data_IF_961412411818
#
_entry.id   IF_961412411818
#
_cell.length_a   1.000
_cell.length_b   1.000
_cell.length_c   1.000
_cell.angle_alpha   90.00
_cell.angle_beta   90.00
_cell.angle_gamma   90.00
#
_symmetry.space_group_name_H-M   'P 1'
#
loop_
_entity.id
_entity.type
_entity.pdbx_description
1 polymer ?
#
# COMPACT_ATOMS: atom_id res chain seq x y z
N UNK A 1 22.59 -46.10 -25.87
CA UNK A 1 21.03 -45.98 -24.94
C UNK A 1 21.51 -45.45 -24.05
N UNK A 2 22.25 -45.41 -22.94
CA UNK A 2 22.01 -45.02 -21.38
C UNK A 2 21.93 -43.64 -21.43
N UNK A 3 22.51 -42.72 -22.21
CA UNK A 3 22.93 -41.09 -22.39
C UNK A 3 21.32 -41.01 -22.59
N UNK A 4 20.81 -40.86 -23.11
CA UNK A 4 19.29 -40.50 -23.82
C UNK A 4 18.17 -40.62 -22.84
N UNK A 5 18.53 -41.80 -21.59
CA UNK A 5 17.54 -41.81 -20.94
C UNK A 5 17.88 -41.11 -19.49
N UNK A 6 19.25 -40.72 -19.15
CA UNK A 6 19.33 -40.02 -18.21
C UNK A 6 19.29 -38.06 -18.80
N UNK A 7 18.73 -38.05 -20.13
CA UNK A 7 18.78 -36.50 -20.58
C UNK A 7 17.25 -36.64 -20.73
N UNK A 8 16.57 -37.67 -21.00
CA UNK A 8 15.06 -37.57 -20.50
C UNK A 8 14.49 -37.83 -18.88
N UNK A 9 15.05 -38.07 -18.03
CA UNK A 9 14.70 -37.84 -16.49
C UNK A 9 14.93 -36.90 -16.00
N UNK A 10 16.32 -35.76 -16.63
CA UNK A 10 16.47 -34.62 -16.31
C UNK A 10 15.39 -33.23 -16.86
N UNK A 11 14.81 -33.52 -17.88
CA UNK A 11 14.21 -32.66 -18.87
C UNK A 11 12.94 -33.14 -18.07
N UNK A 12 12.52 -34.57 -17.63
CA UNK A 12 11.05 -34.89 -16.47
C UNK A 12 11.04 -33.99 -15.20
N UNK A 13 12.15 -33.99 -14.64
CA UNK A 13 12.19 -33.28 -13.25
C UNK A 13 12.06 -32.24 -13.49
N UNK A 14 12.38 -31.36 -14.55
CA UNK A 14 12.29 -29.65 -14.56
C UNK A 14 10.86 -29.35 -14.86
N UNK A 15 10.51 -30.33 -15.74
CA UNK A 15 8.88 -29.96 -15.78
C UNK A 15 8.31 -30.26 -15.20
N UNK A 16 8.65 -31.60 -14.48
CA UNK A 16 7.57 -31.79 -12.88
C UNK A 16 7.72 -30.46 -11.82
N UNK A 17 9.37 -30.21 -11.77
CA UNK A 17 9.40 -28.67 -11.04
C UNK A 17 8.96 -27.58 -11.34
N UNK A 18 8.92 -27.41 -12.66
CA UNK A 18 7.96 -26.24 -13.38
C UNK A 18 6.21 -26.13 -13.37
N UNK A 19 5.84 -27.14 -13.09
CA UNK A 19 4.70 -27.48 -13.08
C UNK A 19 3.57 -27.54 -11.49
N UNK A 20 4.41 -27.82 -10.68
CA UNK A 20 4.45 -28.09 -9.30
C UNK A 20 4.09 -26.36 -8.81
N UNK A 21 3.96 -25.26 -8.98
CA UNK A 21 4.00 -24.54 -8.70
C UNK A 21 2.66 -23.64 -8.51
N UNK A 22 2.03 -23.46 -9.18
CA UNK A 22 0.59 -22.96 -9.21
C UNK A 22 -0.53 -23.92 -8.33
N UNK A 23 -0.42 -23.39 -7.39
CA UNK A 23 -1.74 -23.49 -6.46
C UNK A 23 -1.42 -21.90 -6.14
N UNK A 24 -1.72 -20.97 -6.91
CA UNK A 24 -2.36 -19.48 -6.18
C UNK A 24 -3.68 -19.86 -5.78
N UNK A 25 -3.91 -19.97 -4.64
CA UNK A 25 -5.29 -20.11 -4.27
C UNK A 25 -5.35 -18.58 -4.05
N UNK A 26 -6.37 -18.69 -4.23
CA UNK A 26 -7.12 -17.05 -4.20
C UNK A 26 -6.71 -16.12 -2.74
N UNK A 27 -6.28 -14.85 -2.96
CA UNK A 27 -5.85 -14.82 -1.59
C UNK A 27 -6.75 -14.02 -1.03
N UNK A 28 -7.03 -13.75 0.34
CA UNK A 28 -8.25 -13.11 1.20
C UNK A 28 -8.18 -11.89 0.83
N UNK A 29 -9.11 -11.28 1.17
CA UNK A 29 -8.96 -9.77 1.96
C UNK A 29 -8.42 -9.38 2.97
N UNK A 30 -7.32 -8.30 3.32
CA UNK A 30 -6.64 -8.67 4.30
C UNK A 30 -7.17 -6.92 5.16
N UNK A 31 -7.18 -7.00 6.12
CA UNK A 31 -7.62 -5.47 6.57
C UNK A 31 -6.83 -5.51 8.22
N UNK A 32 -5.75 -4.52 8.31
CA UNK A 32 -4.92 -4.15 9.19
C UNK A 32 -4.52 -2.90 9.63
N UNK A 33 -5.24 -2.79 10.79
CA UNK A 33 -5.17 -1.45 12.05
C UNK A 33 -3.97 -1.31 12.33
N UNK A 34 -3.35 -0.06 12.26
CA UNK A 34 -2.07 0.04 12.09
C UNK A 34 -1.95 0.18 13.22
N UNK A 35 -0.93 0.14 14.26
CA UNK A 35 -0.99 0.96 15.86
C UNK A 35 -0.02 2.03 15.53
N UNK A 36 -0.91 3.30 15.42
CA UNK A 36 -0.42 4.76 15.38
C UNK A 36 -0.12 5.85 16.34
N UNK A 37 -0.61 5.37 17.83
CA UNK A 37 -1.38 5.87 18.65
C UNK A 37 -2.54 6.73 18.80
N UNK A 38 -2.34 7.94 18.24
CA UNK A 38 -3.70 8.84 18.62
C UNK A 38 -3.86 8.84 17.05
N UNK A 39 -5.36 8.56 16.49
CA UNK A 39 -5.36 8.78 15.24
C UNK A 39 -6.21 7.90 14.40
N UNK A 40 -5.72 7.40 12.90
CA UNK A 40 -6.03 6.28 12.42
C UNK A 40 -5.39 6.21 11.10
N UNK A 41 -4.86 4.80 11.17
CA UNK A 41 -4.16 4.14 9.79
C UNK A 41 -5.05 2.87 9.13
N UNK A 42 -5.12 2.22 8.44
CA UNK A 42 -5.75 1.54 8.34
C UNK A 42 -5.00 1.00 6.65
N UNK A 43 -4.53 -0.20 6.49
CA UNK A 43 -3.99 -0.61 5.57
C UNK A 43 -5.31 -1.65 5.48
N UNK A 44 -5.52 -2.16 3.71
CA UNK A 44 -6.51 -2.71 2.82
C UNK A 44 -5.38 -3.42 1.93
N UNK A 45 -5.65 -4.79 1.54
CA UNK A 45 -4.94 -5.33 1.08
C UNK A 45 -6.05 -6.30 0.56
N UNK A 46 -6.26 -6.45 -1.13
CA UNK A 46 -7.52 -6.99 -1.74
C UNK A 46 -6.75 -7.85 -2.25
N UNK A 47 -7.62 -9.30 -2.40
CA UNK A 47 -7.53 -10.74 -3.01
C UNK A 47 -6.43 -10.47 -4.27
N UNK A 48 -6.40 -9.39 -4.76
CA UNK A 48 -5.57 -9.15 -6.17
C UNK A 48 -4.02 -9.15 -5.98
N UNK A 49 -3.98 -7.90 -4.58
CA UNK A 49 -2.41 -7.66 -3.98
C UNK A 49 -2.53 -5.87 -4.05
N UNK A 50 -3.81 -5.68 -4.59
CA UNK A 50 -3.66 -3.91 -4.64
C UNK A 50 -4.16 -3.67 -3.10
N UNK A 51 -3.39 -2.57 -2.75
CA UNK A 51 -3.66 -1.91 -1.57
C UNK A 51 -3.89 -0.52 -1.52
N UNK A 52 -4.62 -0.61 -0.09
CA UNK A 52 -5.70 1.02 -0.03
C UNK A 52 -4.69 1.56 1.32
N UNK A 53 -4.28 2.88 1.65
CA UNK A 53 -3.92 2.79 2.96
C UNK A 53 -5.16 4.18 3.28
N UNK A 54 -5.74 3.96 4.28
CA UNK A 54 -7.14 4.78 5.12
C UNK A 54 -6.07 5.70 6.13
N UNK A 55 -5.97 7.08 6.21
CA UNK A 55 -5.20 7.63 7.15
C UNK A 55 -3.61 6.92 7.46
N UNK A 56 -2.88 7.91 8.08
CA UNK A 56 -1.40 7.90 8.36
C UNK A 56 -1.10 7.71 9.46
N UNK A 57 -1.71 8.38 10.53
CA UNK A 57 -1.85 8.74 11.93
C UNK A 57 -0.72 10.33 12.06
N UNK A 58 -0.59 10.33 13.07
CA UNK A 58 0.27 11.95 13.51
C UNK A 58 1.55 12.36 12.99
N UNK A 59 2.16 13.28 13.06
CA UNK A 59 3.35 13.18 12.05
C UNK A 59 4.93 12.94 12.69
N UNK A 60 4.55 12.17 14.35
CA UNK A 60 5.69 11.46 14.53
C UNK A 60 5.12 9.78 14.27
N UNK A 61 4.49 9.60 13.23
CA UNK A 61 4.14 8.57 12.90
C UNK A 61 4.69 7.55 11.67
N UNK A 62 5.78 8.15 11.16
CA UNK A 62 6.33 7.99 9.87
C UNK A 62 6.74 6.58 9.38
N UNK A 63 8.20 6.63 11.16
CA UNK A 63 8.55 5.44 10.92
C UNK A 63 7.79 4.14 11.46
N UNK A 64 6.75 4.58 12.32
CA UNK A 64 5.62 3.37 12.66
C UNK A 64 5.15 2.91 11.21
N UNK A 65 4.83 3.80 10.66
CA UNK A 65 3.95 3.00 9.29
C UNK A 65 4.47 2.46 8.51
N UNK A 66 5.83 3.11 8.05
CA UNK A 66 6.86 2.40 7.30
C UNK A 66 7.60 1.30 7.67
N UNK A 67 7.56 0.94 9.00
CA UNK A 67 7.83 0.00 9.29
C UNK A 67 7.23 -1.40 9.57
N UNK A 68 5.83 -1.08 9.46
CA UNK A 68 4.63 -1.83 9.65
C UNK A 68 4.88 -2.31 8.20
N UNK A 69 4.62 -1.16 7.12
CA UNK A 69 4.31 -2.00 5.65
C UNK A 69 5.42 -2.35 5.00
N UNK A 70 6.35 -1.97 5.45
CA UNK A 70 8.29 -2.71 5.21
C UNK A 70 7.93 -4.17 6.04
N UNK A 71 7.66 -4.24 6.90
CA UNK A 71 6.61 -5.77 7.79
C UNK A 71 6.48 -6.73 6.44
N UNK A 72 5.41 -6.34 5.66
CA UNK A 72 4.84 -6.68 4.88
C UNK A 72 5.33 -6.74 3.05
N UNK A 73 6.64 -6.01 3.15
CA UNK A 73 7.11 -6.34 1.88
C UNK A 73 6.65 -5.04 0.82
N UNK A 74 5.78 -4.20 1.61
CA UNK A 74 4.81 -3.39 1.26
C UNK A 74 5.78 -1.79 0.86
N UNK A 75 6.37 -1.40 -0.15
CA UNK A 75 7.01 0.32 -0.53
C UNK A 75 5.65 0.85 -1.05
N UNK A 76 5.23 0.27 -1.76
CA UNK A 76 4.12 0.90 -3.05
C UNK A 76 2.54 0.66 -2.50
N UNK A 77 1.64 1.99 -2.44
CA UNK A 77 0.67 1.94 -2.05
C UNK A 77 -0.46 2.13 -3.01
N UNK A 78 -1.31 1.27 -3.75
CA UNK A 78 -1.96 1.84 -4.82
C UNK A 78 -3.05 2.83 -4.67
N UNK A 79 -3.92 3.19 -3.59
CA UNK A 79 -4.40 4.00 -3.24
C UNK A 79 -4.21 4.83 -1.08
N UNK A 80 -3.99 6.12 -1.69
CA UNK A 80 -4.60 6.57 -0.22
C UNK A 80 -5.44 7.23 0.13
N UNK A 81 -5.90 7.32 1.34
CA UNK A 81 -7.17 7.76 1.63
C UNK A 81 -7.02 8.68 2.36
N UNK A 82 -7.43 10.02 2.46
CA UNK A 82 -7.36 11.00 4.10
C UNK A 82 -9.09 10.91 4.34
N UNK A 83 -9.54 10.45 5.30
CA UNK A 83 -10.52 10.72 5.65
C UNK A 83 -10.84 12.47 6.16
N UNK A 84 -9.98 13.09 6.42
CA UNK A 84 -10.08 14.66 6.97
C UNK A 84 -8.40 14.74 7.46
N UNK A 85 -8.56 16.42 7.36
CA UNK A 85 -6.97 16.65 7.79
C UNK A 85 -6.64 17.15 9.06
N UNK A 86 -7.24 16.63 9.56
CA UNK A 86 -6.36 16.93 11.16
C UNK A 86 -5.17 15.77 11.00
N UNK A 87 -4.20 16.53 11.87
CA UNK A 87 -3.00 15.87 12.16
C UNK A 87 -2.69 14.46 12.25
N UNK A 88 -3.28 13.80 12.87
CA UNK A 88 -3.34 12.02 13.69
C UNK A 88 -3.80 11.37 12.38
N UNK A 89 -4.72 12.30 11.15
CA UNK A 89 -4.98 11.33 9.88
C UNK A 89 -3.98 11.27 9.13
N UNK A 90 -3.39 12.73 8.41
CA UNK A 90 -2.58 13.28 7.39
C UNK A 90 -1.10 13.40 8.42
N UNK A 91 -0.92 13.53 9.05
CA UNK A 91 0.59 14.16 9.75
C UNK A 91 1.80 13.22 9.00
N UNK A 92 2.46 11.81 8.58
CA UNK A 92 2.51 11.08 8.73
C UNK A 92 2.93 11.39 7.04
N UNK A 93 1.93 11.72 6.22
CA UNK A 93 2.33 11.92 5.11
C UNK A 93 2.88 13.24 5.10
N UNK A 94 2.33 14.74 5.26
CA UNK A 94 3.14 15.91 5.84
C UNK A 94 4.19 15.91 5.95
N UNK A 95 4.72 14.84 6.92
CA UNK A 95 6.00 14.91 7.43
C UNK A 95 6.75 13.70 7.03
N UNK A 96 6.75 13.71 5.52
CA UNK A 96 7.25 13.08 4.44
C UNK A 96 7.51 11.81 4.72
N UNK A 97 6.54 11.13 4.67
CA UNK A 97 6.32 9.50 4.84
C UNK A 97 6.90 8.94 3.17
N UNK A 98 6.63 10.13 2.16
CA UNK A 98 7.30 9.43 0.66
C UNK A 98 8.65 9.28 0.56
N UNK A 99 9.18 10.24 1.46
CA UNK A 99 10.60 10.93 1.38
C UNK A 99 11.25 9.87 1.85
N UNK A 100 10.36 8.60 3.08
CA UNK A 100 11.17 7.30 3.19
C UNK A 100 11.27 6.08 2.59
N UNK A 101 10.59 6.33 1.23
CA UNK A 101 10.54 5.25 0.15
C UNK A 101 9.19 4.82 -0.08
N UNK A 102 8.05 4.91 0.37
CA UNK A 102 6.71 4.59 0.18
C UNK A 102 6.26 5.26 -1.12
N UNK A 103 5.44 4.56 -1.68
CA UNK A 103 5.09 5.44 -3.19
C UNK A 103 3.65 5.31 -3.02
N UNK A 104 2.82 5.94 -3.42
CA UNK A 104 1.50 6.02 -3.81
C UNK A 104 1.17 6.22 -5.46
N UNK A 105 0.09 5.28 -5.35
CA UNK A 105 -0.44 5.92 -7.50
C UNK A 105 -1.30 6.79 -6.74
N UNK A 106 -2.77 6.55 -6.53
CA UNK A 106 -3.67 8.10 -6.24
C UNK A 106 -4.09 8.35 -4.73
N UNK A 107 -3.63 9.60 -4.71
CA UNK A 107 -4.72 9.90 -3.54
C UNK A 107 -6.12 10.32 -3.37
N UNK A 108 -6.79 9.61 -2.54
CA UNK A 108 -7.86 10.47 -2.65
C UNK A 108 -8.94 11.61 -0.81
N UNK A 109 -9.62 12.12 -1.68
CA UNK A 109 -9.36 13.16 -0.52
C UNK A 109 -10.85 14.05 -0.58
N UNK A 110 -11.48 14.31 0.40
CA UNK A 110 -12.95 15.39 0.08
C UNK A 110 -12.87 16.83 -0.77
N UNK A 111 -11.68 16.70 -0.93
CA UNK A 111 -11.14 18.25 -1.89
C UNK A 111 -11.23 19.56 -1.36
N UNK A 112 -11.46 19.54 0.06
CA UNK A 112 -11.52 20.78 0.62
C UNK A 112 -10.52 21.39 1.20
N UNK A 113 -10.40 22.93 1.58
CA UNK A 113 -9.16 23.51 2.31
C UNK A 113 -9.46 23.27 3.97
N UNK A 114 -8.54 23.33 4.42
CA UNK A 114 -8.08 23.31 5.71
C UNK A 114 -6.59 24.22 6.26
N UNK A 115 -7.12 25.17 7.17
CA UNK A 115 -6.24 26.34 7.03
C UNK A 115 -5.46 25.71 8.66
N UNK A 116 -4.12 24.69 7.93
CA UNK A 116 -3.41 24.33 9.06
C UNK A 116 -1.90 24.26 8.24
N UNK A 117 -1.08 24.70 8.57
CA UNK A 117 0.49 24.15 8.12
C UNK A 117 0.56 22.42 7.67
N UNK A 118 0.34 21.69 8.77
CA UNK A 118 -0.07 20.19 8.35
C UNK A 118 -0.61 20.06 6.47
N UNK A 119 -1.56 20.49 6.57
CA UNK A 119 -2.56 20.55 5.97
C UNK A 119 -1.58 21.19 4.39
N UNK A 120 -1.05 22.25 4.35
CA UNK A 120 -0.43 22.94 3.58
C UNK A 120 1.19 21.81 2.84
N UNK A 121 1.76 21.37 3.72
CA UNK A 121 2.47 20.42 4.07
C UNK A 121 1.98 18.88 2.88
N UNK A 122 0.78 18.80 3.62
CA UNK A 122 0.15 17.23 2.94
C UNK A 122 0.09 17.52 1.76
N UNK A 123 -0.28 18.70 1.37
CA UNK A 123 -0.62 19.23 -0.09
C UNK A 123 0.83 19.01 -0.98
N UNK A 124 1.45 19.32 -0.52
CA UNK A 124 2.88 20.08 -1.38
C UNK A 124 3.63 18.41 -2.11
N UNK A 125 3.59 17.23 -0.33
CA UNK A 125 3.48 15.89 -1.09
C UNK A 125 2.93 15.30 -1.77
N UNK A 126 1.53 15.83 -2.14
CA UNK A 126 0.59 15.30 -2.86
C UNK A 126 -0.41 15.65 -3.96
N UNK A 127 0.15 16.96 -4.50
CA UNK A 127 -0.22 17.62 -5.28
C UNK A 127 -0.47 17.14 -6.82
N UNK A 128 0.67 16.21 -7.24
CA UNK A 128 0.85 15.70 -8.77
C UNK A 128 -0.41 14.26 -8.46
N UNK A 129 -0.54 13.85 -7.32
CA UNK A 129 -0.95 12.57 -7.35
C UNK A 129 -2.36 12.34 -6.95
N UNK A 130 -3.42 13.80 -6.30
CA UNK A 130 -4.30 13.98 -5.79
C UNK A 130 -5.43 13.90 -6.62
N UNK A 131 -6.37 13.36 -6.14
CA UNK A 131 -7.77 13.66 -6.91
C UNK A 131 -8.96 13.90 -5.78
N UNK A 132 -9.80 14.66 -5.73
CA UNK A 132 -11.10 14.50 -5.39
C UNK A 132 -12.19 13.81 -5.22
N UNK A 133 -12.29 12.93 -4.20
CA UNK A 133 -13.46 11.89 -3.93
C UNK A 133 -14.65 12.18 -4.28
N UNK A 134 -15.85 11.99 -5.47
CA UNK A 134 -17.14 11.81 -5.85
C UNK A 134 -17.93 11.41 -4.82
N UNK A 135 -19.03 11.73 -4.86
CA UNK A 135 -20.03 10.70 -4.34
C UNK A 135 -20.48 9.94 -5.54
N UNK A 136 -20.84 8.32 -4.97
CA UNK A 136 -20.72 7.14 -5.53
C UNK A 136 -19.87 6.75 -6.40
N UNK A 137 -18.06 7.74 -6.54
CA UNK A 137 -17.42 6.92 -7.19
C UNK A 137 -16.69 5.99 -6.79
N UNK A 138 -16.60 5.04 -7.78
CA UNK A 138 -16.32 3.49 -7.55
C UNK A 138 -14.45 3.72 -8.04
N UNK A 139 -13.77 2.97 -7.30
CA UNK A 139 -12.25 2.96 -6.93
C UNK A 139 -12.10 1.57 -7.56
N UNK A 140 -11.39 1.01 -8.57
CA UNK A 140 -11.17 -0.01 -9.42
C UNK A 140 -9.43 -0.59 -9.52
#
# INVERSE_FOLDING_TARGET
MFVRKISLILLLIIVYGLVGITTIGAQNLQVHVIDVGQGHSTLIISPTGQTMLIDAGELNQVLNVKSYLASLGISHINYFVATHYHSDHIGSVANGLLNQGITFGTVYDRGWEYCTWIYDDYLLEISSIRQTINDGQVID
#
